data_IF_365817306237
#
_entry.id   IF_365817306237
#
_cell.length_a   1.000
_cell.length_b   1.000
_cell.length_c   1.000
_cell.angle_alpha   90.00
_cell.angle_beta   90.00
_cell.angle_gamma   90.00
#
_symmetry.space_group_name_H-M   'P 1'
#
loop_
_entity.id
_entity.type
_entity.pdbx_description
1 polymer ?
#
# COMPACT_ATOMS: atom_id res chain seq x y z
N UNK A 1 -12.45 -15.42 -23.57
CA UNK A 1 -12.29 -14.53 -22.55
C UNK A 1 -11.28 -14.18 -21.69
N UNK A 2 -11.35 -13.10 -22.28
CA UNK A 2 -9.92 -11.83 -21.99
C UNK A 2 -9.92 -11.46 -20.44
N UNK A 3 -8.47 -11.85 -19.46
CA UNK A 3 -8.71 -11.90 -18.08
C UNK A 3 -8.11 -9.94 -18.04
N UNK A 4 -8.99 -9.44 -18.24
CA UNK A 4 -8.60 -7.73 -17.46
C UNK A 4 -7.80 -7.99 -16.72
N UNK A 5 -6.56 -8.32 -16.90
CA UNK A 5 -4.95 -8.03 -16.10
C UNK A 5 -4.91 -6.10 -16.99
N UNK A 6 -5.24 -5.81 -16.15
CA UNK A 6 -4.76 -4.23 -15.63
C UNK A 6 -3.86 -4.20 -16.34
N UNK A 7 -3.29 -3.77 -17.47
CA UNK A 7 -1.83 -3.54 -17.68
C UNK A 7 -1.24 -2.57 -16.67
N UNK A 8 -0.22 -2.82 -15.26
CA UNK A 8 0.29 -2.08 -14.76
C UNK A 8 -0.13 -1.95 -13.79
N UNK A 9 -0.78 -3.10 -13.13
CA UNK A 9 -1.05 -3.24 -12.08
C UNK A 9 -0.24 -3.67 -10.61
N UNK A 10 0.76 -3.04 -10.33
CA UNK A 10 1.61 -3.71 -8.95
C UNK A 10 0.45 -4.21 -7.84
N UNK A 11 0.80 -5.82 -7.48
CA UNK A 11 0.39 -5.68 -6.39
C UNK A 11 1.56 -6.47 -5.30
N UNK A 12 1.51 -5.45 -4.03
CA UNK A 12 2.66 -5.64 -2.99
C UNK A 12 2.28 -6.61 -1.93
N UNK A 13 2.71 -7.49 -1.39
CA UNK A 13 2.13 -7.95 -0.26
C UNK A 13 3.21 -7.42 0.95
N UNK A 14 2.44 -6.90 1.43
CA UNK A 14 3.59 -6.47 2.78
C UNK A 14 3.25 -6.82 4.50
N UNK A 15 2.56 -7.90 4.31
CA UNK A 15 2.15 -9.09 5.46
C UNK A 15 1.22 -8.23 6.17
N UNK A 16 1.19 -8.88 7.39
CA UNK A 16 0.17 -8.39 8.60
C UNK A 16 0.40 -7.30 9.34
N UNK A 17 -0.37 -6.09 9.79
CA UNK A 17 0.27 -5.51 10.32
C UNK A 17 -0.99 -4.67 11.70
N UNK A 18 -0.53 -4.55 12.83
CA UNK A 18 -1.24 -3.83 14.18
C UNK A 18 -1.99 -2.91 13.57
N UNK A 19 -2.95 -2.72 14.34
CA UNK A 19 -4.01 -1.48 14.97
C UNK A 19 -3.08 -0.57 15.01
N UNK A 20 -2.25 -0.07 15.84
CA UNK A 20 -1.54 0.77 16.12
C UNK A 20 -0.46 1.19 14.85
N UNK A 21 -0.15 0.28 14.20
CA UNK A 21 1.28 0.37 12.90
C UNK A 21 0.50 0.92 11.89
N UNK A 22 -1.04 0.89 11.72
CA UNK A 22 -2.36 1.39 10.61
C UNK A 22 -2.53 3.01 11.32
N UNK A 23 -2.29 3.25 12.28
CA UNK A 23 -2.35 4.20 12.91
C UNK A 23 -1.89 5.25 12.38
N UNK A 24 -0.45 4.26 12.75
CA UNK A 24 0.89 5.66 12.22
C UNK A 24 1.05 5.69 11.23
N UNK A 25 0.67 4.77 10.10
CA UNK A 25 0.53 4.99 8.72
C UNK A 25 -0.40 6.24 8.45
N UNK A 26 -1.17 6.04 8.78
CA UNK A 26 -2.51 7.17 8.45
C UNK A 26 -2.04 8.59 9.09
N UNK A 27 -1.17 9.33 9.77
CA UNK A 27 -0.34 10.21 10.07
C UNK A 27 0.92 10.39 8.93
N UNK A 28 1.40 9.31 8.45
CA UNK A 28 2.43 9.50 7.58
C UNK A 28 4.06 8.76 8.54
N UNK A 29 3.34 7.80 9.49
CA UNK A 29 4.66 7.61 10.53
C UNK A 29 4.79 6.21 10.52
N UNK A 30 5.96 5.91 11.63
CA UNK A 30 6.00 4.54 11.85
C UNK A 30 6.71 3.90 10.75
N UNK A 31 7.07 2.43 11.15
CA UNK A 31 7.94 1.31 10.08
C UNK A 31 6.77 0.72 9.05
N UNK A 32 5.40 0.62 8.79
CA UNK A 32 4.81 0.73 7.84
C UNK A 32 4.94 1.79 7.05
N UNK A 33 4.65 2.72 7.23
CA UNK A 33 4.93 4.08 6.32
C UNK A 33 6.18 3.97 5.60
N UNK A 34 7.62 3.76 6.31
CA UNK A 34 8.63 3.80 6.04
C UNK A 34 8.71 2.59 4.76
N UNK A 35 8.52 1.30 5.39
CA UNK A 35 8.11 0.36 4.07
C UNK A 35 7.92 0.62 3.14
N UNK A 36 6.28 0.83 3.08
CA UNK A 36 5.64 1.76 1.98
C UNK A 36 6.72 2.68 1.00
N UNK A 37 7.11 3.64 1.78
CA UNK A 37 7.83 4.72 0.96
C UNK A 37 8.95 4.21 0.27
N UNK A 38 9.59 3.18 0.90
CA UNK A 38 10.84 2.15 0.49
C UNK A 38 10.67 1.43 -0.84
N UNK A 39 9.37 0.57 -1.02
CA UNK A 39 9.09 0.03 -1.82
C UNK A 39 8.03 0.80 -2.86
N UNK A 40 8.03 2.13 -2.95
CA UNK A 40 7.87 3.24 -3.59
C UNK A 40 8.86 3.66 -4.80
N UNK A 41 9.85 4.10 -3.80
CA UNK A 41 11.55 4.52 -3.96
C UNK A 41 12.08 3.37 -5.32
N UNK A 42 12.11 2.28 -4.59
CA UNK A 42 12.27 0.77 -5.68
C UNK A 42 11.20 1.12 -6.82
N UNK A 43 10.36 1.29 -6.90
CA UNK A 43 9.42 1.09 -8.13
C UNK A 43 9.84 2.27 -9.14
N UNK A 44 10.33 3.52 -8.43
CA UNK A 44 10.24 4.77 -9.38
C UNK A 44 11.84 4.43 -10.05
N UNK A 45 12.84 3.90 -9.19
CA UNK A 45 14.29 3.58 -9.41
C UNK A 45 14.37 2.41 -10.71
N UNK A 46 13.39 1.85 -10.77
CA UNK A 46 13.05 0.63 -11.44
C UNK A 46 12.83 1.06 -13.16
N UNK A 47 11.77 2.07 -12.70
CA UNK A 47 11.09 2.87 -13.63
C UNK A 47 9.86 1.69 -14.02
N UNK A 48 9.47 1.12 -13.21
CA UNK A 48 7.78 0.27 -13.12
C UNK A 48 6.84 1.43 -12.36
N UNK A 49 7.17 2.89 -12.03
CA UNK A 49 6.22 3.61 -11.68
C UNK A 49 7.29 4.76 -12.26
N UNK A 50 6.28 6.14 -12.98
CA UNK A 50 6.96 7.16 -13.11
C UNK A 50 7.39 7.98 -12.19
N UNK A 51 8.38 8.88 -12.33
CA UNK A 51 9.23 9.53 -10.93
C UNK A 51 8.28 10.49 -10.66
N UNK A 52 7.72 11.02 -11.21
CA UNK A 52 6.65 12.21 -10.39
C UNK A 52 4.93 11.51 -10.46
N UNK A 53 4.93 10.14 -9.86
CA UNK A 53 3.87 9.70 -9.61
C UNK A 53 3.15 9.39 -8.19
N UNK A 54 1.93 10.31 -8.05
CA UNK A 54 1.03 10.20 -6.49
C UNK A 54 1.12 9.16 -6.27
N UNK A 55 1.57 8.33 -5.19
CA UNK A 55 0.64 7.63 -4.83
C UNK A 55 -0.41 7.39 -3.85
N UNK A 56 -1.22 6.63 -3.29
CA UNK A 56 -2.88 6.61 -3.13
C UNK A 56 -2.50 5.21 -2.42
N UNK A 57 -2.62 5.37 -0.90
CA UNK A 57 -2.81 4.27 -0.18
C UNK A 57 -4.01 4.19 0.32
N UNK A 58 -4.73 2.92 -0.26
CA UNK A 58 -6.05 2.71 0.76
C UNK A 58 -6.24 1.66 1.66
N UNK A 59 -6.28 1.88 2.84
CA UNK A 59 -6.19 1.32 3.98
C UNK A 59 -7.82 0.35 4.28
N UNK A 60 -8.07 -0.54 4.38
CA UNK A 60 -9.21 -1.00 4.51
C UNK A 60 -9.60 -1.85 5.84
N UNK A 61 -10.51 -1.95 7.08
CA UNK A 61 -10.89 -2.88 8.00
C UNK A 61 -11.40 -3.19 8.02
N UNK A 62 -11.30 -4.67 7.80
CA UNK A 62 -12.09 -5.45 7.99
C UNK A 62 -13.17 -5.15 8.88
N UNK A 63 -14.39 -5.03 8.99
CA UNK A 63 -15.55 -5.10 9.95
C UNK A 63 -15.49 -6.52 10.43
N UNK A 64 -15.75 -6.24 11.61
CA UNK A 64 -15.95 -7.48 12.76
C UNK A 64 -17.36 -7.41 13.01
N UNK A 65 -18.32 -9.08 12.84
CA UNK A 65 -19.62 -9.01 13.38
C UNK A 65 -20.34 -8.44 14.69
N UNK A 66 -19.00 -8.19 15.32
CA UNK A 66 -19.44 -8.06 17.20
C UNK A 66 -19.74 -6.31 17.06
N UNK A 67 -19.37 -5.66 15.65
CA UNK A 67 -19.23 -3.97 15.93
C UNK A 67 -20.82 -3.67 15.77
N UNK A 68 -21.99 -4.13 15.68
CA UNK A 68 -23.16 -3.77 15.50
C UNK A 68 -23.69 -3.17 17.12
#
# INVERSE_FOLDING_TARGET
MTTLQKENTIILDMGSAKKDDIKDLQYGEGRLFKRIARAIEELKQSGEVAENAQPVIVVVKKKNDKDW
#
